data_IF_576594675678
#
_entry.id   IF_576594675678
#
_cell.length_a   1.000
_cell.length_b   1.000
_cell.length_c   1.000
_cell.angle_alpha   90.00
_cell.angle_beta   90.00
_cell.angle_gamma   90.00
#
_symmetry.space_group_name_H-M   'P 1'
#
loop_
_entity.id
_entity.type
_entity.pdbx_description
1 polymer ?
#
# COMPACT_ATOMS: atom_id res chain seq x y z
N UNK A 1 -27.69 31.20 -30.27
CA UNK A 1 -26.55 31.41 -29.97
C UNK A 1 -26.32 31.64 -28.24
N UNK A 2 -26.79 32.20 -27.42
CA UNK A 2 -26.16 32.48 -26.36
C UNK A 2 -26.80 30.84 -25.38
N UNK A 3 -27.80 30.32 -25.82
CA UNK A 3 -28.65 29.38 -25.53
C UNK A 3 -27.82 27.86 -25.54
N UNK A 4 -26.94 28.23 -26.54
CA UNK A 4 -26.38 27.00 -27.10
C UNK A 4 -25.11 27.25 -26.08
N UNK A 5 -24.26 28.09 -25.55
CA UNK A 5 -23.11 28.61 -25.28
C UNK A 5 -23.72 28.26 -23.69
N UNK A 6 -24.89 28.32 -23.51
CA UNK A 6 -25.02 27.86 -21.70
C UNK A 6 -25.00 26.38 -21.51
N UNK A 7 -25.62 25.81 -22.46
CA UNK A 7 -26.20 24.37 -22.30
C UNK A 7 -25.17 23.71 -22.69
N UNK A 8 -24.09 24.46 -23.52
CA UNK A 8 -22.72 24.16 -23.68
C UNK A 8 -21.88 23.81 -21.81
N UNK A 9 -21.80 25.44 -21.30
CA UNK A 9 -21.50 25.64 -20.36
C UNK A 9 -21.73 24.34 -19.07
N UNK A 10 -22.79 24.00 -18.80
CA UNK A 10 -23.64 22.94 -18.18
C UNK A 10 -23.19 22.02 -18.21
N UNK A 11 -22.88 21.61 -19.83
CA UNK A 11 -22.40 20.18 -19.79
C UNK A 11 -21.25 20.14 -19.36
N UNK A 12 -20.45 21.14 -19.75
CA UNK A 12 -18.70 21.23 -19.36
C UNK A 12 -18.53 20.95 -17.85
N UNK A 13 -19.49 21.78 -17.42
CA UNK A 13 -19.47 21.37 -15.65
C UNK A 13 -19.66 20.37 -15.06
N UNK A 14 -20.91 19.47 -15.85
CA UNK A 14 -21.22 18.65 -15.20
C UNK A 14 -19.98 17.67 -15.73
N UNK A 15 -19.43 17.29 -16.70
CA UNK A 15 -17.99 16.27 -17.07
C UNK A 15 -16.74 17.18 -15.94
N UNK A 16 -16.31 18.16 -15.85
CA UNK A 16 -15.75 18.60 -14.70
C UNK A 16 -16.18 18.28 -13.49
N UNK A 17 -16.85 17.95 -13.02
CA UNK A 17 -17.66 17.37 -11.63
C UNK A 17 -17.39 16.06 -11.70
N UNK A 18 -17.73 15.46 -12.18
CA UNK A 18 -17.64 13.80 -12.76
C UNK A 18 -16.11 13.43 -12.91
N UNK A 19 -14.91 14.25 -13.89
CA UNK A 19 -14.07 13.76 -13.87
C UNK A 19 -13.41 14.33 -11.90
N UNK A 20 -13.60 15.36 -11.24
CA UNK A 20 -13.19 15.11 -10.05
C UNK A 20 -13.27 14.18 -9.40
N UNK A 21 -14.78 13.63 -9.22
CA UNK A 21 -15.38 12.62 -8.32
C UNK A 21 -14.70 11.63 -8.83
N UNK A 22 -14.37 11.81 -9.91
CA UNK A 22 -13.22 10.43 -10.72
C UNK A 22 -12.15 10.04 -9.52
N UNK A 23 -11.48 11.24 -9.87
CA UNK A 23 -10.42 11.35 -9.42
C UNK A 23 -10.42 10.83 -7.94
N UNK A 24 -11.01 11.72 -7.02
CA UNK A 24 -11.33 11.01 -5.62
C UNK A 24 -11.49 10.04 -5.21
N UNK A 25 -12.48 9.13 -6.32
CA UNK A 25 -12.98 7.95 -6.01
C UNK A 25 -11.27 7.09 -6.09
N UNK A 26 -10.25 7.40 -7.32
CA UNK A 26 -9.24 6.97 -7.29
C UNK A 26 -7.98 7.21 -6.85
N UNK A 27 -8.12 8.20 -5.98
CA UNK A 27 -6.89 8.18 -4.98
C UNK A 27 -7.55 7.92 -3.76
N UNK A 28 -8.99 6.96 -3.11
CA UNK A 28 -9.35 6.60 -1.87
C UNK A 28 -9.19 5.50 -2.28
N UNK A 29 -9.08 4.44 -3.68
CA UNK A 29 -8.48 3.29 -4.35
C UNK A 29 -7.05 3.26 -3.99
N UNK A 30 -6.60 4.06 -4.52
CA UNK A 30 -5.13 4.20 -3.92
C UNK A 30 -5.34 3.90 -2.76
N UNK A 31 -5.22 5.32 -1.77
CA UNK A 31 -4.98 4.43 -0.33
C UNK A 31 -4.99 3.73 0.20
N UNK A 32 -6.45 2.93 -0.22
CA UNK A 32 -6.49 1.61 0.09
C UNK A 32 -5.76 0.17 0.04
N UNK A 33 -5.35 0.29 -1.16
CA UNK A 33 -4.38 -0.85 -1.97
C UNK A 33 -2.78 0.05 -1.18
N UNK A 34 -2.71 1.15 -1.06
CA UNK A 34 -1.01 1.35 -0.27
C UNK A 34 -1.47 0.54 1.36
N UNK A 35 -2.77 0.96 1.66
CA UNK A 35 -2.68 0.23 2.76
C UNK A 35 -2.55 -1.77 3.24
N UNK A 36 -3.07 -1.71 2.04
CA UNK A 36 -3.45 -3.41 2.00
C UNK A 36 -1.48 -3.69 1.94
N UNK A 37 -1.14 -2.84 0.97
CA UNK A 37 0.48 -3.42 0.38
C UNK A 37 1.45 -3.06 1.75
N UNK A 38 1.05 -2.08 2.27
CA UNK A 38 1.88 -2.29 3.83
C UNK A 38 1.72 -3.33 4.59
N UNK A 39 0.29 -3.75 4.68
CA UNK A 39 0.09 -4.65 5.35
C UNK A 39 0.80 -5.82 5.28
N UNK A 40 0.61 -6.46 3.98
CA UNK A 40 1.26 -7.40 3.64
C UNK A 40 2.48 -7.26 2.83
N UNK A 41 3.17 -6.30 3.13
CA UNK A 41 4.86 -6.02 3.22
C UNK A 41 5.26 -6.77 4.67
N UNK A 42 4.27 -6.16 5.42
CA UNK A 42 4.60 -5.99 7.09
C UNK A 42 4.57 -7.91 7.25
N UNK A 43 3.55 -8.07 6.66
CA UNK A 43 3.32 -9.76 7.56
C UNK A 43 4.71 -10.59 6.47
N UNK A 44 5.22 -9.95 5.00
CA UNK A 44 6.02 -11.29 4.51
C UNK A 44 7.32 -10.76 5.75
N UNK A 45 7.59 -9.29 5.86
CA UNK A 45 8.80 -8.96 6.28
C UNK A 45 9.33 -10.14 7.93
N UNK A 46 8.03 -10.26 8.74
CA UNK A 46 7.98 -10.71 9.51
C UNK A 46 8.41 -12.43 9.77
N UNK A 47 7.55 -12.76 8.58
CA UNK A 47 7.80 -14.39 8.25
C UNK A 47 9.15 -14.45 7.61
N UNK A 48 9.69 -13.55 7.05
CA UNK A 48 11.05 -13.87 6.68
C UNK A 48 12.11 -13.77 7.79
N UNK A 49 12.04 -12.92 9.28
CA UNK A 49 12.36 -12.73 9.99
C UNK A 49 12.28 -14.07 10.47
N UNK A 50 11.29 -14.80 10.80
CA UNK A 50 10.96 -16.24 11.75
C UNK A 50 11.57 -16.98 11.15
N UNK A 51 11.11 -17.54 9.22
CA UNK A 51 11.93 -18.55 8.90
C UNK A 51 13.63 -18.17 8.46
N UNK A 52 14.27 -16.78 8.53
CA UNK A 52 15.58 -17.15 8.89
C UNK A 52 16.00 -17.27 10.11
N UNK A 53 15.24 -16.81 11.15
CA UNK A 53 15.67 -17.15 12.62
C UNK A 53 16.01 -18.36 12.26
N UNK A 54 14.81 -19.29 12.26
CA UNK A 54 15.11 -20.84 12.17
C UNK A 54 15.99 -21.25 11.38
N UNK A 55 15.75 -20.91 10.13
CA UNK A 55 16.95 -21.40 9.11
C UNK A 55 18.32 -20.97 9.65
N UNK A 56 18.52 -19.64 10.78
CA UNK A 56 19.82 -19.46 11.10
C UNK A 56 19.99 -20.33 12.15
N UNK A 57 19.13 -20.40 13.35
CA UNK A 57 19.39 -21.76 14.50
C UNK A 57 19.51 -23.35 13.93
N UNK A 58 19.01 -23.53 12.51
CA UNK A 58 19.47 -24.78 12.12
C UNK A 58 20.56 -25.00 11.62
N UNK A 59 21.07 -23.62 10.96
CA UNK A 59 22.29 -23.90 10.13
C UNK A 59 23.65 -23.58 11.51
N UNK A 60 23.20 -22.97 12.14
CA UNK A 60 24.37 -22.46 12.85
C UNK A 60 24.87 -23.26 14.01
N UNK A 61 26.47 -23.65 13.93
CA UNK A 61 26.89 -24.35 15.12
C UNK A 61 25.82 -23.79 16.44
N UNK A 62 26.20 -24.73 17.36
CA UNK A 62 25.44 -24.41 19.05
C UNK A 62 26.66 -22.99 19.08
N UNK A 63 26.14 -21.93 19.40
CA UNK A 63 26.75 -21.28 19.96
C UNK A 63 27.22 -20.99 21.29
N UNK A 64 28.57 -20.77 21.91
CA UNK A 64 28.86 -20.56 22.90
C UNK A 64 27.75 -19.52 23.47
N UNK A 65 28.12 -18.51 23.19
CA UNK A 65 27.31 -17.88 23.44
C UNK A 65 26.82 -17.13 23.31
N UNK A 66 26.20 -17.15 23.74
CA UNK A 66 25.46 -16.48 23.58
C UNK A 66 25.40 -15.25 22.62
N UNK A 67 25.78 -15.06 22.10
CA UNK A 67 25.55 -14.24 22.39
C UNK A 67 24.62 -14.30 21.17
N UNK A 68 24.75 -14.56 22.00
CA UNK A 68 23.19 -14.95 20.70
C UNK A 68 22.43 -14.77 21.24
N UNK A 69 22.68 -14.39 22.06
CA UNK A 69 21.57 -13.60 22.52
C UNK A 69 21.18 -12.63 21.91
N UNK A 70 21.20 -12.34 21.41
CA UNK A 70 20.47 -11.57 21.31
C UNK A 70 20.68 -11.78 20.42
N UNK A 71 20.46 -11.55 19.98
CA UNK A 71 20.24 -12.00 18.84
C UNK A 71 19.28 -11.72 18.41
N UNK A 72 18.89 -11.40 18.12
CA UNK A 72 18.87 -11.19 17.84
C UNK A 72 18.76 -11.64 17.88
#
# INVERSE_FOLDING_TARGET
MREQMEKRLEELKSELAAGEKLLADLQAQQASVQQTMLRIAGAIQVLQELLGHEAGEEARPPLPNGEETSHS
#
